data_IF_773415111042
#
_entry.id   IF_773415111042
#
_cell.length_a   1.000
_cell.length_b   1.000
_cell.length_c   1.000
_cell.angle_alpha   90.00
_cell.angle_beta   90.00
_cell.angle_gamma   90.00
#
_symmetry.space_group_name_H-M   'P 1'
#
loop_
_entity.id
_entity.type
_entity.pdbx_description
1 polymer ?
#
# COMPACT_ATOMS: atom_id res chain seq x y z
N UNK A 1 -16.53 -31.68 -36.17
CA UNK A 1 -17.45 -30.73 -35.86
C UNK A 1 -17.14 -29.99 -34.67
N UNK A 2 -17.26 -28.76 -35.05
CA UNK A 2 -16.50 -27.91 -34.26
C UNK A 2 -17.24 -26.96 -33.01
N UNK A 3 -17.14 -27.63 -31.51
CA UNK A 3 -18.40 -27.56 -30.89
C UNK A 3 -17.90 -25.69 -30.26
N UNK A 4 -19.20 -25.05 -31.03
CA UNK A 4 -19.24 -23.88 -30.10
C UNK A 4 -19.42 -23.42 -28.78
N UNK A 5 -18.09 -22.56 -28.73
CA UNK A 5 -18.38 -22.28 -26.70
C UNK A 5 -19.43 -21.50 -26.77
N UNK A 6 -19.76 -21.85 -25.13
CA UNK A 6 -20.90 -20.96 -25.31
C UNK A 6 -20.72 -19.35 -24.63
N UNK A 7 -21.44 -18.71 -23.75
CA UNK A 7 -20.82 -17.55 -23.62
C UNK A 7 -20.11 -17.54 -22.24
N UNK A 8 -20.76 -18.02 -20.85
CA UNK A 8 -19.85 -18.57 -19.49
C UNK A 8 -18.83 -18.96 -20.16
N UNK A 9 -18.34 -19.75 -20.94
CA UNK A 9 -17.38 -20.77 -21.28
C UNK A 9 -16.70 -19.99 -21.79
N UNK A 10 -16.40 -19.26 -22.71
CA UNK A 10 -15.60 -17.60 -23.10
C UNK A 10 -15.36 -17.00 -21.83
N UNK A 11 -16.27 -16.69 -21.00
CA UNK A 11 -16.05 -15.45 -19.84
C UNK A 11 -15.28 -16.10 -18.92
N UNK A 12 -15.32 -17.90 -18.07
CA UNK A 12 -14.33 -18.46 -17.94
C UNK A 12 -12.84 -18.64 -18.43
N UNK A 13 -12.82 -18.87 -19.92
CA UNK A 13 -11.49 -19.11 -20.66
C UNK A 13 -10.79 -17.45 -20.26
N UNK A 14 -11.66 -16.26 -20.25
CA UNK A 14 -11.18 -14.64 -20.33
C UNK A 14 -10.33 -14.63 -19.08
N UNK A 15 -11.08 -15.02 -17.72
CA UNK A 15 -11.03 -15.38 -16.62
C UNK A 15 -9.95 -15.91 -16.04
N UNK A 16 -9.55 -17.59 -16.26
CA UNK A 16 -8.34 -18.43 -16.51
C UNK A 16 -7.18 -17.51 -17.08
N UNK A 17 -6.82 -16.90 -18.47
CA UNK A 17 -5.88 -16.61 -18.93
C UNK A 17 -5.51 -14.91 -18.16
N UNK A 18 -6.51 -14.50 -17.61
CA UNK A 18 -5.79 -13.24 -16.97
C UNK A 18 -5.78 -13.64 -15.23
N UNK A 19 -5.83 -15.01 -15.65
CA UNK A 19 -5.43 -15.41 -13.75
C UNK A 19 -3.89 -14.99 -13.24
N UNK A 20 -2.97 -14.61 -14.28
CA UNK A 20 -1.82 -14.96 -14.06
C UNK A 20 -1.02 -13.53 -14.36
N UNK A 21 -1.65 -12.96 -15.23
CA UNK A 21 -0.59 -11.70 -15.56
C UNK A 21 -1.83 -11.40 -16.47
N UNK A 22 -1.78 -9.60 -16.09
CA UNK A 22 -2.25 -9.01 -17.52
C UNK A 22 -2.14 -8.66 -18.85
N UNK A 23 -3.47 -8.90 -20.23
CA UNK A 23 -3.61 -9.38 -21.04
C UNK A 23 -4.11 -8.26 -21.85
N UNK A 24 -3.47 -7.87 -22.99
CA UNK A 24 -3.90 -6.81 -23.84
C UNK A 24 -5.60 -7.44 -24.55
N UNK A 25 -6.47 -7.23 -25.17
CA UNK A 25 -7.43 -7.61 -25.70
C UNK A 25 -7.15 -8.34 -26.97
N UNK A 26 -5.86 -8.31 -27.48
CA UNK A 26 -5.60 -9.28 -29.02
C UNK A 26 -5.29 -10.23 -28.35
N UNK A 27 -4.51 -9.99 -27.16
CA UNK A 27 -3.56 -11.61 -26.56
C UNK A 27 -4.50 -11.93 -26.09
N UNK A 28 -5.58 -11.95 -25.11
CA UNK A 28 -7.03 -12.26 -24.67
C UNK A 28 -7.69 -13.45 -26.28
N UNK A 29 -8.28 -12.43 -27.04
CA UNK A 29 -8.40 -13.18 -28.32
C UNK A 29 -7.75 -13.89 -28.54
N UNK A 30 -6.50 -13.68 -28.98
CA UNK A 30 -5.65 -15.51 -29.55
C UNK A 30 -5.50 -16.49 -28.43
N UNK A 31 -5.72 -16.52 -27.00
CA UNK A 31 -6.08 -17.41 -25.95
C UNK A 31 -7.35 -17.75 -26.38
N UNK A 32 -8.24 -17.31 -26.24
CA UNK A 32 -9.70 -17.44 -26.30
C UNK A 32 -9.74 -18.40 -27.44
N UNK A 33 -9.10 -18.16 -28.46
CA UNK A 33 -9.10 -18.67 -29.76
C UNK A 33 -11.17 -18.10 -30.37
N UNK A 34 -11.10 -16.45 -30.37
CA UNK A 34 -12.26 -16.00 -30.17
C UNK A 34 -12.57 -14.69 -31.15
N UNK A 35 -13.33 -14.30 -31.36
CA UNK A 35 -13.23 -12.88 -32.52
C UNK A 35 -13.14 -11.64 -31.52
N UNK A 36 -12.56 -10.62 -32.05
CA UNK A 36 -12.58 -9.64 -31.80
C UNK A 36 -13.16 -8.82 -30.60
N UNK A 37 -14.94 -8.80 -31.33
CA UNK A 37 -16.01 -8.09 -31.31
C UNK A 37 -16.48 -8.72 -29.54
N UNK A 38 -16.82 -10.21 -29.86
CA UNK A 38 -16.97 -10.90 -28.96
C UNK A 38 -16.43 -11.07 -27.33
N UNK A 39 -15.01 -11.48 -28.17
CA UNK A 39 -13.97 -10.70 -26.49
C UNK A 39 -14.14 -9.54 -25.82
N UNK A 40 -14.68 -8.32 -26.85
CA UNK A 40 -14.78 -7.00 -26.41
C UNK A 40 -15.50 -6.83 -25.41
N UNK A 41 -16.68 -7.39 -25.92
CA UNK A 41 -18.31 -7.08 -25.58
C UNK A 41 -17.76 -8.37 -24.31
N UNK A 42 -17.39 -9.23 -23.96
CA UNK A 42 -17.41 -9.92 -22.32
C UNK A 42 -16.22 -9.52 -21.91
N UNK A 43 -15.67 -8.61 -21.71
CA UNK A 43 -14.36 -8.04 -21.29
C UNK A 43 -15.32 -6.66 -20.45
N UNK A 44 -16.34 -5.68 -21.38
CA UNK A 44 -17.38 -4.83 -20.65
C UNK A 44 -18.18 -5.57 -19.73
N UNK A 45 -18.65 -6.53 -20.35
CA UNK A 45 -19.41 -7.27 -18.99
C UNK A 45 -18.63 -7.75 -17.96
N UNK A 46 -17.96 -8.07 -17.96
CA UNK A 46 -16.81 -8.73 -16.81
C UNK A 46 -16.40 -7.60 -16.20
N UNK A 47 -16.15 -6.01 -16.67
CA UNK A 47 -15.83 -5.00 -16.54
C UNK A 47 -16.53 -4.26 -15.02
N UNK A 48 -17.66 -4.63 -16.30
CA UNK A 48 -19.48 -3.91 -15.09
C UNK A 48 -19.51 -5.05 -13.77
N UNK A 49 -19.62 -6.55 -14.16
CA UNK A 49 -19.29 -6.99 -12.99
C UNK A 49 -18.52 -7.26 -11.92
N UNK A 50 -17.27 -5.99 -12.10
CA UNK A 50 -15.94 -6.02 -11.53
C UNK A 50 -15.20 -7.21 -11.69
N UNK A 51 -15.44 -8.14 -12.62
CA UNK A 51 -14.32 -9.32 -12.70
C UNK A 51 -13.04 -9.17 -12.99
N UNK A 52 -12.97 -8.14 -13.49
CA UNK A 52 -12.05 -7.60 -14.73
C UNK A 52 -11.85 -6.06 -14.28
N UNK A 53 -10.67 -5.37 -14.76
CA UNK A 53 -10.51 -4.07 -15.12
C UNK A 53 -9.54 -3.78 -15.91
N UNK A 54 -9.42 -2.34 -16.54
CA UNK A 54 -8.50 -1.98 -17.36
C UNK A 54 -7.60 -1.00 -16.53
N UNK A 55 -6.79 -1.38 -17.02
CA UNK A 55 -5.57 -0.82 -16.05
C UNK A 55 -4.51 -0.11 -16.75
N UNK A 56 -4.33 0.23 -18.54
CA UNK A 56 -3.71 0.88 -19.53
C UNK A 56 -4.25 0.77 -20.29
N UNK A 57 -4.75 2.35 -20.76
CA UNK A 57 -5.81 2.84 -21.77
C UNK A 57 -4.47 3.52 -22.53
N UNK A 58 -3.92 3.12 -23.74
CA UNK A 58 -2.89 3.41 -24.36
C UNK A 58 -3.70 3.65 -26.43
N UNK A 59 -3.78 4.34 -27.14
CA UNK A 59 -4.41 5.26 -28.23
C UNK A 59 -5.20 3.47 -29.45
N UNK A 60 -4.39 2.95 -28.50
CA UNK A 60 -4.05 1.19 -29.80
C UNK A 60 -4.23 -0.05 -28.72
N UNK A 61 -4.03 0.11 -27.29
CA UNK A 61 -4.18 -1.35 -26.88
C UNK A 61 -4.96 -1.13 -25.39
N UNK A 62 -5.89 -1.80 -25.27
CA UNK A 62 -6.22 -1.42 -23.80
C UNK A 62 -5.91 -3.18 -23.39
N UNK A 63 -5.22 -2.89 -22.22
CA UNK A 63 -4.69 -4.25 -21.31
C UNK A 63 -5.88 -4.48 -19.59
N UNK A 64 -6.31 -5.67 -19.46
CA UNK A 64 -7.17 -5.67 -18.41
C UNK A 64 -6.34 -6.74 -17.93
N UNK A 65 -6.98 -6.51 -16.72
CA UNK A 65 -6.80 -7.74 -15.35
C UNK A 65 -7.83 -7.88 -14.56
N UNK A 66 -7.91 -8.90 -13.75
CA UNK A 66 -8.57 -9.84 -13.40
C UNK A 66 -8.47 -9.13 -11.71
N UNK A 67 -9.71 -8.38 -11.33
CA UNK A 67 -9.85 -8.32 -9.63
C UNK A 67 -9.99 -9.58 -9.51
N UNK A 68 -9.26 -9.73 -7.69
CA UNK A 68 -9.20 -10.98 -7.25
C UNK A 68 -10.58 -10.71 -5.70
N UNK A 69 -10.19 -9.09 -5.32
CA UNK A 69 -11.07 -8.68 -4.31
C UNK A 69 -10.21 -9.41 -3.06
N UNK A 70 -9.41 -10.18 -2.98
CA UNK A 70 -8.93 -10.82 -1.51
C UNK A 70 -7.26 -10.93 -1.61
N UNK A 71 -7.40 -10.38 -2.48
CA UNK A 71 -5.47 -9.88 -2.30
C UNK A 71 -5.07 -7.94 -2.72
N UNK A 72 -3.61 -8.08 -2.19
CA UNK A 72 -3.55 -6.38 -2.20
C UNK A 72 -3.36 -5.79 -3.44
N UNK A 73 -3.94 -4.85 -4.02
CA UNK A 73 -4.00 -4.37 -5.51
C UNK A 73 -3.95 -5.30 -6.68
N UNK A 74 -5.04 -6.64 -6.35
CA UNK A 74 -5.57 -7.51 -7.31
C UNK A 74 -4.00 -8.38 -7.93
N UNK A 75 -3.36 -8.69 -6.58
CA UNK A 75 -2.05 -8.92 -7.28
C UNK A 75 -2.12 -10.57 -7.45
N UNK A 76 -1.37 -11.45 -8.37
CA UNK A 76 -2.16 -12.88 -8.11
C UNK A 76 -1.73 -13.85 -7.16
N UNK A 77 -2.53 -14.50 -6.50
CA UNK A 77 -1.68 -15.87 -5.94
C UNK A 77 -2.58 -16.78 -6.95
N UNK A 78 -1.32 -18.11 -6.34
CA UNK A 78 -2.10 -19.41 -6.97
C UNK A 78 -2.86 -19.99 -6.19
N UNK A 79 -4.10 -20.89 -6.80
CA UNK A 79 -4.34 -21.55 -5.77
C UNK A 79 -4.01 -22.38 -4.92
N UNK A 80 -2.79 -23.24 -4.84
CA UNK A 80 -2.43 -23.52 -3.53
C UNK A 80 -1.90 -22.93 -2.74
N UNK A 81 -1.38 -21.25 -3.10
CA UNK A 81 -1.55 -19.97 -1.92
C UNK A 81 -2.73 -20.08 -1.40
N UNK A 82 -3.98 -19.51 -2.23
CA UNK A 82 -5.02 -19.54 -1.50
C UNK A 82 -5.83 -20.16 -0.39
N UNK A 83 -5.67 -21.37 -1.08
CA UNK A 83 -5.74 -22.45 -0.02
C UNK A 83 -5.29 -22.01 1.41
N UNK A 84 -3.67 -22.43 1.20
CA UNK A 84 -2.90 -22.28 2.07
C UNK A 84 -3.22 -21.39 3.24
N UNK A 85 -3.30 -19.85 2.46
CA UNK A 85 -3.88 -18.55 3.17
C UNK A 85 -5.21 -19.02 4.07
N UNK A 86 -6.45 -19.14 2.86
CA UNK A 86 -7.49 -19.59 3.83
C UNK A 86 -7.51 -20.19 4.86
N UNK A 87 -7.03 -21.54 4.87
CA UNK A 87 -7.07 -22.68 5.77
C UNK A 87 -5.98 -22.03 7.11
N UNK A 88 -4.71 -20.72 7.03
CA UNK A 88 -4.35 -20.60 8.11
C UNK A 88 -4.60 -19.64 8.96
N UNK A 89 -6.15 -18.44 7.94
CA UNK A 89 -6.71 -17.52 8.67
C UNK A 89 -7.44 -18.44 9.22
N UNK A 90 -8.62 -19.61 8.75
CA UNK A 90 -9.25 -20.37 10.03
C UNK A 90 -8.96 -20.75 10.39
N UNK A 91 -7.47 -21.43 10.85
CA UNK A 91 -6.70 -21.95 12.28
C UNK A 91 -6.46 -20.80 13.02
N UNK A 92 -6.04 -19.66 12.81
CA UNK A 92 -5.92 -18.36 13.87
C UNK A 92 -7.30 -17.88 14.42
N UNK A 93 -8.14 -17.59 13.28
CA UNK A 93 -9.39 -17.43 13.70
C UNK A 93 -10.10 -18.61 14.78
N UNK A 94 -9.99 -19.86 14.69
CA UNK A 94 -10.39 -21.13 15.59
C UNK A 94 -9.64 -20.51 16.56
N UNK A 95 -8.10 -20.53 16.71
CA UNK A 95 -7.72 -20.45 18.42
C UNK A 95 -8.07 -19.16 18.85
N UNK A 96 -8.37 -18.04 18.19
CA UNK A 96 -9.11 -17.16 19.08
C UNK A 96 -10.05 -16.99 19.46
N UNK A 97 -10.82 -17.71 19.02
CA UNK A 97 -12.37 -18.55 19.63
C UNK A 97 -12.08 -19.18 20.85
N UNK A 98 -11.61 -20.85 19.87
CA UNK A 98 -11.21 -21.17 21.52
C UNK A 98 -10.89 -20.52 22.97
N UNK A 99 -9.94 -19.08 23.09
CA UNK A 99 -9.42 -18.55 24.11
C UNK A 99 -11.00 -17.41 24.40
N UNK A 100 -11.84 -18.00 23.72
CA UNK A 100 -13.24 -17.02 23.87
C UNK A 100 -12.96 -15.22 23.37
N UNK A 101 -12.09 -15.01 22.22
CA UNK A 101 -11.64 -13.87 21.44
C UNK A 101 -12.35 -13.72 19.89
N UNK A 102 -11.91 -13.39 19.53
CA UNK A 102 -12.21 -12.31 18.22
C UNK A 102 -10.96 -11.36 17.70
N UNK A 103 -10.43 -12.01 16.51
CA UNK A 103 -9.00 -11.02 16.51
C UNK A 103 -9.73 -10.28 15.64
N UNK A 104 -9.00 -8.87 15.76
CA UNK A 104 -9.17 -7.57 14.50
C UNK A 104 -8.14 -8.47 13.19
N UNK A 105 -8.62 -7.24 11.75
CA UNK A 105 -8.01 -7.32 10.64
C UNK A 105 -6.76 -7.40 10.87
N UNK A 106 -5.73 -6.39 11.63
CA UNK A 106 -4.15 -6.18 12.12
C UNK A 106 -3.78 -7.55 13.08
N UNK A 107 -4.61 -8.19 13.89
CA UNK A 107 -4.20 -9.28 15.11
C UNK A 107 -4.19 -10.33 13.83
N UNK A 108 -5.18 -10.68 13.57
CA UNK A 108 -5.07 -11.77 12.07
C UNK A 108 -4.06 -11.48 11.32
N UNK A 109 -3.48 -10.42 10.55
CA UNK A 109 -2.95 -10.03 9.84
C UNK A 109 -1.23 -10.59 9.76
N UNK A 110 -1.14 -9.90 11.63
CA UNK A 110 -0.07 -9.90 12.30
C UNK A 110 0.56 -11.31 12.86
N UNK A 111 -0.26 -12.03 12.78
CA UNK A 111 -0.40 -13.42 13.35
C UNK A 111 -0.31 -14.50 12.43
N UNK A 112 -0.99 -14.47 11.46
CA UNK A 112 -0.02 -15.04 9.93
C UNK A 112 0.71 -14.66 9.34
N UNK A 113 1.68 -13.20 9.75
CA UNK A 113 3.01 -13.26 9.30
C UNK A 113 3.92 -13.43 9.94
N UNK A 114 3.55 -13.48 11.50
CA UNK A 114 4.34 -14.40 12.18
C UNK A 114 4.77 -16.08 11.95
N UNK A 115 3.58 -16.28 12.11
CA UNK A 115 3.27 -17.95 11.61
C UNK A 115 4.11 -18.67 10.45
N UNK A 116 3.77 -17.13 8.96
CA UNK A 116 4.48 -17.45 8.05
C UNK A 116 6.08 -17.22 7.96
N UNK A 117 6.66 -16.29 8.79
CA UNK A 117 7.99 -16.26 8.52
C UNK A 117 9.23 -17.07 9.57
N UNK A 118 7.75 -17.47 10.56
CA UNK A 118 8.81 -19.37 11.75
C UNK A 118 9.32 -20.14 10.25
N UNK A 119 10.92 -20.29 10.24
CA UNK A 119 11.07 -21.79 9.65
C UNK A 119 10.16 -22.64 10.05
N UNK A 120 10.08 -22.66 11.22
CA UNK A 120 9.13 -24.21 11.79
C UNK A 120 7.87 -24.67 11.42
N UNK A 121 7.21 -23.47 10.75
CA UNK A 121 5.61 -23.65 10.14
C UNK A 121 5.43 -24.47 8.83
N UNK A 122 7.02 -24.35 8.05
CA UNK A 122 6.87 -24.44 6.63
C UNK A 122 5.57 -23.80 5.92
N UNK A 123 5.89 -22.67 5.84
CA UNK A 123 4.71 -21.65 5.28
C UNK A 123 5.81 -20.53 4.27
N UNK A 124 7.07 -20.72 4.49
CA UNK A 124 7.92 -19.84 4.06
C UNK A 124 7.75 -19.38 2.63
N UNK A 125 7.00 -20.05 1.88
CA UNK A 125 6.67 -19.91 0.16
C UNK A 125 5.27 -18.72 0.12
N UNK A 126 4.48 -18.81 1.58
CA UNK A 126 3.50 -17.44 1.17
C UNK A 126 4.08 -16.40 1.32
N UNK A 127 3.76 -15.40 0.24
CA UNK A 127 4.00 -13.94 -0.15
C UNK A 127 3.59 -13.19 1.39
N UNK A 128 5.00 -12.10 2.08
CA UNK A 128 4.30 -11.30 2.76
C UNK A 128 4.90 -9.77 2.12
N UNK A 129 4.85 -8.51 2.70
CA UNK A 129 4.96 -7.92 1.74
C UNK A 129 4.83 -6.77 3.23
N UNK A 130 5.74 -5.34 2.99
CA UNK A 130 5.52 -4.41 3.61
C UNK A 130 4.32 -3.64 3.16
N UNK A 131 3.82 -2.76 3.71
CA UNK A 131 2.74 -2.05 3.40
C UNK A 131 2.09 -0.98 5.01
N UNK A 132 1.19 -0.02 4.69
CA UNK A 132 0.75 1.38 5.49
C UNK A 132 1.05 0.54 7.49
N UNK A 133 1.14 -0.17 7.71
CA UNK A 133 1.22 -0.94 8.97
C UNK A 133 1.82 -1.75 9.61
N UNK A 134 3.02 -1.84 7.98
CA UNK A 134 4.24 -3.24 8.35
C UNK A 134 4.47 -4.38 7.69
N UNK A 135 4.93 -5.71 8.03
CA UNK A 135 4.58 -6.84 7.02
C UNK A 135 3.30 -6.97 7.30
N UNK A 136 2.56 -7.54 6.16
CA UNK A 136 1.75 -8.63 6.07
C UNK A 136 1.35 -9.72 4.85
N UNK A 137 0.31 -10.62 5.60
CA UNK A 137 0.13 -11.56 4.03
C UNK A 137 -0.15 -10.94 3.01
N UNK A 138 0.04 -11.29 1.71
CA UNK A 138 0.01 -10.66 0.13
C UNK A 138 -1.96 -11.16 0.31
N UNK A 139 -2.28 -12.01 1.10
CA UNK A 139 -3.89 -12.28 0.74
C UNK A 139 -4.41 -11.62 1.53
N UNK A 140 -5.30 -10.68 1.59
CA UNK A 140 -6.09 -10.22 2.67
C UNK A 140 -6.85 -10.68 3.56
N UNK A 141 -6.25 -10.25 5.16
CA UNK A 141 -6.92 -10.88 6.16
C UNK A 141 -8.00 -10.08 6.92
N UNK A 142 -9.37 -10.90 6.41
CA UNK A 142 -10.85 -10.55 7.24
C UNK A 142 -11.43 -11.77 8.07
N UNK A 143 -11.63 -11.08 9.55
CA UNK A 143 -11.95 -12.01 10.39
C UNK A 143 -13.34 -12.27 10.19
N UNK A 144 -13.97 -11.47 9.19
CA UNK A 144 -15.85 -11.78 8.89
C UNK A 144 -15.93 -13.00 8.28
N UNK A 145 -14.77 -13.23 7.62
CA UNK A 145 -14.85 -14.15 6.47
C UNK A 145 -14.60 -15.57 7.28
N UNK A 146 -15.60 -16.71 6.56
CA UNK A 146 -15.83 -17.71 6.98
C UNK A 146 -14.99 -18.58 6.39
N UNK A 147 -14.11 -18.82 6.63
CA UNK A 147 -12.54 -19.80 6.02
C UNK A 147 -12.53 -21.12 6.21
N UNK A 148 -12.27 -21.85 5.47
CA UNK A 148 -13.21 -23.66 5.46
C UNK A 148 -10.86 -23.58 5.23
N UNK A 149 -10.99 -24.59 6.22
CA UNK A 149 -9.44 -25.68 6.13
C UNK A 149 -9.43 -26.33 4.98
N UNK A 150 -9.16 -25.99 3.61
CA UNK A 150 -9.24 -26.51 2.22
C UNK A 150 -7.45 -27.13 2.43
N UNK A 151 -6.88 -26.91 3.54
CA UNK A 151 -5.18 -27.21 3.56
C UNK A 151 -4.84 -28.20 4.47
N UNK A 152 -4.13 -29.16 5.03
CA UNK A 152 -3.64 -29.64 5.93
C UNK A 152 -2.41 -29.48 6.23
N UNK A 153 -2.11 -28.70 7.51
CA UNK A 153 -0.72 -28.49 7.31
C UNK A 153 0.57 -29.66 7.65
N UNK A 154 1.59 -29.89 7.41
CA UNK A 154 2.12 -30.77 8.09
C UNK A 154 2.79 -30.55 9.47
N UNK A 155 2.94 -29.44 9.44
CA UNK A 155 3.64 -28.90 11.15
C UNK A 155 2.56 -27.99 11.96
N UNK A 156 1.16 -28.73 11.34
CA UNK A 156 0.10 -27.93 12.42
C UNK A 156 0.45 -28.07 14.27
N UNK A 157 0.75 -28.79 14.73
CA UNK A 157 1.23 -28.51 15.78
C UNK A 157 2.14 -27.12 16.39
N UNK A 158 3.28 -27.15 15.71
CA UNK A 158 4.17 -25.98 15.65
C UNK A 158 3.34 -24.50 15.23
N UNK A 159 2.60 -24.32 13.81
CA UNK A 159 1.87 -23.31 13.81
C UNK A 159 1.32 -23.25 15.01
N UNK A 160 0.20 -24.06 15.54
CA UNK A 160 -0.70 -23.75 17.05
C UNK A 160 -0.02 -23.16 17.90
N UNK A 161 1.28 -23.45 18.35
CA UNK A 161 1.92 -23.15 19.20
C UNK A 161 2.70 -21.55 19.17
N UNK A 162 2.74 -21.49 17.94
CA UNK A 162 3.17 -19.78 17.31
C UNK A 162 2.13 -18.92 16.93
N UNK A 163 0.60 -19.17 17.06
CA UNK A 163 -0.25 -18.98 17.38
C UNK A 163 -0.58 -18.10 18.61
N UNK A 164 -0.55 -19.73 19.84
CA UNK A 164 -0.64 -19.80 20.94
C UNK A 164 0.62 -18.39 21.77
N UNK A 165 1.62 -18.54 21.41
CA UNK A 165 2.20 -17.43 21.56
C UNK A 165 2.33 -16.10 21.80
N UNK A 166 1.95 -15.84 20.43
CA UNK A 166 1.98 -14.44 19.86
C UNK A 166 0.46 -13.71 20.43
N UNK A 167 -0.81 -14.55 20.62
CA UNK A 167 -2.01 -14.72 21.22
C UNK A 167 -1.23 -14.22 22.53
N UNK A 168 -0.92 -14.58 23.56
CA UNK A 168 -0.29 -14.49 24.59
C UNK A 168 0.68 -13.37 25.04
N UNK A 169 1.75 -13.07 24.32
CA UNK A 169 2.47 -11.71 24.13
C UNK A 169 1.49 -10.32 23.58
N UNK A 170 0.44 -10.41 22.72
CA UNK A 170 -0.44 -9.30 22.42
C UNK A 170 -1.55 -9.43 23.28
N UNK A 171 -2.14 -10.29 24.12
CA UNK A 171 -3.59 -10.19 24.27
C UNK A 171 -4.00 -8.85 24.86
N UNK A 172 -3.30 -7.74 25.54
CA UNK A 172 -3.43 -6.53 26.06
C UNK A 172 -3.18 -5.68 25.32
N UNK A 173 -2.71 -5.14 24.30
CA UNK A 173 -2.01 -4.93 23.27
C UNK A 173 -2.80 -4.33 22.45
N UNK A 174 -2.79 -2.82 22.25
CA UNK A 174 -3.76 -2.02 21.30
C UNK A 174 -3.27 -2.59 19.72
N UNK A 175 -3.94 -2.00 18.93
CA UNK A 175 -3.47 -2.31 17.58
C UNK A 175 -2.11 -1.69 16.87
N UNK A 176 -2.13 -0.41 17.63
CA UNK A 176 -0.86 0.66 17.07
C UNK A 176 0.41 0.16 17.90
N UNK A 177 0.43 -0.64 19.15
CA UNK A 177 1.53 -1.20 20.20
C UNK A 177 1.87 -2.53 19.04
N UNK A 178 0.77 -3.27 18.86
CA UNK A 178 1.28 -4.62 17.84
C UNK A 178 2.20 -4.20 16.87
N UNK A 179 1.72 -2.93 16.00
CA UNK A 179 2.78 -2.45 14.61
C UNK A 179 3.55 -1.77 14.96
N UNK A 180 3.99 -1.23 16.15
CA UNK A 180 5.22 -0.57 16.37
C UNK A 180 6.01 -1.34 16.84
N UNK A 181 5.70 -2.77 17.39
CA UNK A 181 6.56 -3.43 18.16
C UNK A 181 7.37 -4.52 16.57
N UNK A 182 6.52 -4.27 15.99
CA UNK A 182 6.68 -5.36 14.92
C UNK A 182 7.85 -3.83 14.02
N UNK A 183 7.63 -3.23 13.84
CA UNK A 183 8.51 -1.87 13.52
C UNK A 183 9.81 -1.81 14.07
N UNK A 184 9.62 -2.22 15.35
CA UNK A 184 10.79 -2.42 16.56
C UNK A 184 11.92 -3.93 15.88
N UNK A 185 10.95 -4.88 15.79
CA UNK A 185 11.41 -6.31 15.42
C UNK A 185 12.55 -6.35 14.37
N UNK A 186 11.36 -5.95 13.29
CA UNK A 186 12.39 -6.20 11.69
C UNK A 186 13.14 -4.64 12.06
N UNK A 187 13.19 -3.63 12.74
CA UNK A 187 14.42 -2.87 12.75
C UNK A 187 14.42 -1.57 11.58
N UNK A 188 12.55 -1.66 10.87
CA UNK A 188 12.42 -0.51 9.99
C UNK A 188 12.66 0.76 10.38
N UNK A 189 13.54 1.74 10.81
CA UNK A 189 13.36 2.74 11.14
C UNK A 189 12.61 3.52 10.30
N UNK A 190 12.31 3.94 8.87
CA UNK A 190 11.20 4.67 8.52
C UNK A 190 9.75 4.43 9.11
N UNK A 191 9.67 3.08 9.24
CA UNK A 191 8.24 2.70 9.76
C UNK A 191 8.22 3.63 11.44
N UNK A 192 9.56 3.36 12.55
CA UNK A 192 9.66 3.70 13.51
C UNK A 192 9.70 5.28 13.68
N UNK A 193 10.34 6.08 12.97
CA UNK A 193 9.89 7.69 12.77
C UNK A 193 9.14 7.87 12.01
N UNK A 194 7.89 7.49 11.62
CA UNK A 194 6.64 7.49 11.31
C UNK A 194 5.97 7.15 12.42
N UNK A 195 5.95 6.29 12.70
CA UNK A 195 5.16 6.40 14.56
C UNK A 195 5.90 7.23 15.76
N UNK A 196 6.97 6.88 15.57
CA UNK A 196 7.39 8.56 16.37
C UNK A 196 6.80 9.76 16.29
N UNK A 197 6.79 10.46 14.82
CA UNK A 197 5.79 11.59 14.30
C UNK A 197 4.58 11.22 14.63
N UNK A 198 4.02 10.51 14.36
CA UNK A 198 2.62 10.42 14.66
C UNK A 198 1.87 10.30 16.36
N UNK A 199 2.64 9.90 17.07
CA UNK A 199 2.79 10.04 18.52
C UNK A 199 2.95 11.25 18.97
N UNK A 200 4.18 12.28 18.57
CA UNK A 200 4.36 13.33 19.00
C UNK A 200 3.68 14.59 18.70
N UNK A 201 2.46 13.77 17.36
CA UNK A 201 1.75 15.14 17.27
C UNK A 201 -0.12 14.70 17.70
N UNK A 202 -0.15 13.63 18.54
CA UNK A 202 -0.92 12.80 19.91
C UNK A 202 -0.90 14.25 20.88
N UNK A 203 0.36 14.51 21.23
CA UNK A 203 1.00 15.53 22.46
C UNK A 203 0.32 16.88 21.96
N UNK A 204 0.28 18.20 23.18
CA UNK A 204 -0.35 19.03 23.42
C UNK A 204 0.39 19.48 24.70
N UNK A 205 0.99 20.74 24.35
CA UNK A 205 1.71 21.60 22.75
C UNK A 205 2.35 20.65 22.05
N UNK A 206 2.32 21.08 20.80
CA UNK A 206 3.23 20.43 20.03
C UNK A 206 4.98 20.78 20.63
N UNK A 207 5.49 20.01 21.07
CA UNK A 207 7.26 20.36 20.43
C UNK A 207 7.92 20.20 19.47
N UNK A 208 7.70 21.58 18.73
CA UNK A 208 8.37 21.86 17.79
C UNK A 208 9.93 21.31 17.59
N UNK A 209 11.05 21.37 18.32
CA UNK A 209 12.23 20.60 18.27
C UNK A 209 12.13 19.34 17.70
N UNK A 210 11.18 18.90 18.69
CA UNK A 210 11.54 16.81 18.88
C UNK A 210 10.52 16.67 17.24
N UNK A 211 9.74 17.67 16.63
CA UNK A 211 9.22 17.06 15.41
C UNK A 211 9.87 17.45 14.30
N UNK A 212 10.90 18.17 14.03
CA UNK A 212 11.65 18.80 13.03
C UNK A 212 13.34 17.72 13.72
N UNK A 213 13.38 17.50 14.78
CA UNK A 213 14.39 16.13 15.05
C UNK A 213 13.82 14.76 13.91
N UNK A 214 12.88 14.33 14.49
CA UNK A 214 12.06 13.53 13.71
C UNK A 214 11.82 13.33 12.02
N UNK A 215 11.35 14.34 11.47
CA UNK A 215 11.10 14.88 10.34
C UNK A 215 12.38 15.13 9.73
N UNK A 216 13.44 15.59 10.50
CA UNK A 216 14.78 15.26 9.54
C UNK A 216 15.51 14.19 9.19
N UNK A 217 15.72 12.99 10.34
CA UNK A 217 16.07 11.80 10.70
C UNK A 217 15.22 11.23 8.98
N UNK A 218 13.62 11.20 9.31
CA UNK A 218 12.89 10.67 8.42
C UNK A 218 13.02 11.09 7.02
N UNK A 219 13.70 12.43 6.01
CA UNK A 219 14.22 12.50 5.37
C UNK A 219 15.73 12.03 5.15
N UNK A 220 16.46 11.54 5.80
CA UNK A 220 17.60 11.33 5.67
C UNK A 220 17.46 9.58 5.60
N UNK A 221 16.52 9.08 6.25
CA UNK A 221 16.21 7.28 6.16
C UNK A 221 15.36 7.18 4.60
N UNK A 222 14.75 8.35 4.14
CA UNK A 222 13.88 8.05 3.06
C UNK A 222 14.82 7.52 1.67
N UNK A 223 14.17 6.75 0.86
CA UNK A 223 14.25 5.91 -0.30
C UNK A 223 15.17 6.90 -1.49
N UNK A 224 16.26 7.00 -1.94
CA UNK A 224 17.22 7.83 -2.96
C UNK A 224 16.78 6.82 -3.93
N UNK A 225 16.49 5.82 -4.13
CA UNK A 225 16.60 5.45 -5.42
C UNK A 225 16.14 5.94 -6.90
N UNK A 226 16.46 5.89 -8.00
CA UNK A 226 16.70 6.75 -9.47
C UNK A 226 15.20 6.72 -9.89
N UNK A 227 14.47 5.49 -9.62
CA UNK A 227 13.50 5.17 -9.72
C UNK A 227 12.10 5.78 -9.45
N UNK A 228 12.86 5.98 -7.66
CA UNK A 228 11.35 6.99 -6.84
C UNK A 228 12.38 7.79 -6.37
N UNK A 229 12.75 8.91 -6.71
CA UNK A 229 13.49 9.74 -6.27
C UNK A 229 12.49 10.81 -6.07
N UNK A 230 11.31 10.76 -6.46
CA UNK A 230 10.35 11.45 -6.46
C UNK A 230 9.60 11.53 -5.04
N UNK A 231 9.45 10.32 -4.01
CA UNK A 231 9.53 9.77 -3.01
C UNK A 231 10.05 11.24 -1.61
N UNK A 232 11.59 10.77 -2.46
CA UNK A 232 12.37 11.95 -1.16
C UNK A 232 12.08 13.24 -1.57
N UNK A 233 11.81 13.86 -2.60
CA UNK A 233 11.24 15.02 -2.85
C UNK A 233 10.27 15.67 -2.92
N UNK A 234 9.14 15.10 -2.44
CA UNK A 234 8.30 14.90 -1.54
C UNK A 234 8.53 15.33 -0.12
N UNK A 235 8.92 13.89 0.49
CA UNK A 235 9.17 14.33 1.75
C UNK A 235 10.04 15.42 1.86
N UNK A 236 11.64 16.11 1.19
CA UNK A 236 12.18 16.80 1.52
C UNK A 236 11.25 18.01 1.37
N UNK A 237 10.49 18.31 0.44
CA UNK A 237 9.52 19.57 0.33
C UNK A 237 8.58 19.50 1.30
N UNK A 238 7.89 18.56 1.90
CA UNK A 238 7.39 18.37 3.11
C UNK A 238 7.95 19.46 4.48
N UNK A 239 9.06 18.56 4.78
CA UNK A 239 10.04 18.90 5.54
C UNK A 239 10.17 20.50 6.05
N UNK A 240 10.76 21.03 4.38
CA UNK A 240 11.44 22.35 4.22
C UNK A 240 9.56 23.29 4.55
N UNK A 241 8.88 22.94 4.23
CA UNK A 241 7.29 23.83 4.25
C UNK A 241 7.10 23.40 5.58
N UNK A 242 6.95 22.51 6.28
CA UNK A 242 6.51 22.50 7.85
C UNK A 242 7.49 23.56 8.80
N UNK A 243 9.11 23.83 8.43
CA UNK A 243 9.95 24.79 8.89
C UNK A 243 9.24 26.24 8.54
N UNK A 244 9.01 26.07 7.22
CA UNK A 244 8.52 27.69 7.00
C UNK A 244 7.44 27.97 7.66
N UNK A 245 6.93 27.30 7.46
CA UNK A 245 5.39 27.74 8.67
C UNK A 245 5.76 27.93 9.79
N UNK A 246 6.95 27.53 10.63
CA UNK A 246 7.24 27.46 11.90
C UNK A 246 7.41 28.78 12.33
N UNK A 247 7.85 29.38 11.26
CA UNK A 247 8.35 30.78 11.37
C UNK A 247 7.41 31.97 10.91
N UNK A 248 6.15 31.75 11.05
CA UNK A 248 5.25 32.37 10.70
C UNK A 248 4.10 32.21 11.67
N UNK A 249 3.60 30.85 12.49
CA UNK A 249 3.08 30.71 13.12
C UNK A 249 3.47 29.37 13.98
N UNK A 250 2.37 29.03 14.98
CA UNK A 250 2.29 28.22 15.91
C UNK A 250 2.45 26.66 14.83
N UNK A 251 2.71 25.76 14.82
CA UNK A 251 2.08 24.51 13.68
C UNK A 251 0.98 24.00 14.02
N UNK A 252 1.02 24.31 15.61
CA UNK A 252 -0.31 23.44 15.68
C UNK A 252 -2.16 24.12 15.05
N UNK A 253 -1.33 25.77 14.99
CA UNK A 253 -2.80 25.77 13.88
C UNK A 253 -3.24 25.51 12.64
N UNK A 254 -2.30 24.42 12.25
CA UNK A 254 -1.93 23.64 11.52
C UNK A 254 -1.75 22.39 11.06
N UNK A 255 -2.14 22.09 11.96
CA UNK A 255 -1.96 20.57 12.62
C UNK A 255 -2.66 19.89 11.12
N UNK A 256 -4.37 19.87 11.06
CA UNK A 256 -4.68 18.96 10.15
C UNK A 256 -4.20 19.03 9.14
N UNK A 257 -3.59 19.88 8.50
CA UNK A 257 -3.02 19.95 6.74
C UNK A 257 -1.79 19.55 7.10
N UNK A 258 -0.91 19.44 8.31
CA UNK A 258 0.19 19.25 7.80
C UNK A 258 0.18 17.87 7.99
N UNK A 259 -0.94 17.22 9.40
CA UNK A 259 -1.15 15.50 9.30
C UNK A 259 -1.79 14.82 7.97
N UNK A 260 -2.70 15.71 7.52
CA UNK A 260 -2.87 15.30 6.07
C UNK A 260 -1.86 14.50 4.82
N UNK A 261 -1.20 15.70 4.75
CA UNK A 261 -0.03 15.98 4.03
C UNK A 261 1.17 14.95 4.18
N UNK A 262 0.99 14.45 5.18
CA UNK A 262 2.12 13.71 5.96
C UNK A 262 1.44 12.28 5.72
N UNK A 263 -0.11 11.97 6.02
CA UNK A 263 -0.48 10.40 5.73
C UNK A 263 -0.43 10.48 4.18
N UNK A 264 -0.47 10.93 3.32
CA UNK A 264 -0.78 11.51 2.08
C UNK A 264 0.74 11.07 1.27
N UNK A 265 2.06 11.62 1.64
CA UNK A 265 3.28 11.05 1.45
C UNK A 265 3.32 9.80 1.95
N UNK A 266 3.31 9.80 2.98
CA UNK A 266 3.53 8.51 3.55
C UNK A 266 2.45 7.17 3.11
N UNK A 267 1.45 7.11 2.71
CA UNK A 267 0.58 6.27 1.66
C UNK A 267 1.51 6.25 0.41
N UNK A 268 2.05 7.33 -0.28
CA UNK A 268 2.64 6.97 -1.22
C UNK A 268 4.21 5.86 -0.93
N UNK A 269 4.79 6.25 0.23
CA UNK A 269 6.47 5.79 1.05
C UNK A 269 5.77 4.41 0.96
N UNK A 270 4.65 3.65 1.45
CA UNK A 270 4.31 2.40 2.24
C UNK A 270 3.77 1.98 0.14
N UNK A 271 2.86 2.48 -0.42
CA UNK A 271 2.92 2.03 -1.73
C UNK A 271 4.43 1.71 -2.24
N UNK A 272 5.65 2.38 -2.42
CA UNK A 272 6.83 1.98 -3.48
C UNK A 272 7.72 1.14 -1.85
N UNK A 273 7.36 0.93 -0.79
CA UNK A 273 7.87 0.08 0.45
C UNK A 273 7.20 -1.45 -0.31
N UNK A 274 5.78 -2.02 -0.48
CA UNK A 274 4.95 -2.91 -1.13
C UNK A 274 5.39 -3.10 -2.18
N UNK A 275 5.99 -2.52 -3.21
CA UNK A 275 6.86 -2.39 -4.61
C UNK A 275 7.64 -3.09 -4.47
N UNK A 276 8.36 -2.65 -3.63
CA UNK A 276 10.12 -2.94 -3.12
C UNK A 276 9.93 -4.99 -2.60
N UNK A 277 9.26 -4.98 -1.38
CA UNK A 277 9.17 -6.02 -0.75
C UNK A 277 8.75 -7.32 -1.77
N UNK A 278 7.86 -6.63 -2.76
CA UNK A 278 6.92 -8.14 -3.77
C UNK A 278 8.18 -7.94 -4.72
N UNK A 279 8.70 -7.42 -5.27
CA UNK A 279 9.51 -7.41 -6.39
C UNK A 279 10.93 -8.27 -5.84
N UNK A 280 10.89 -8.31 -4.65
CA UNK A 280 12.46 -9.58 -4.76
C UNK A 280 11.63 -11.26 -4.63
N UNK A 281 10.25 -11.65 -4.26
CA UNK A 281 9.27 -12.66 -4.99
C UNK A 281 9.73 -12.66 -6.40
N UNK A 282 10.71 -14.19 -6.83
CA UNK A 282 10.81 -14.88 -7.96
C UNK A 282 9.25 -14.61 -8.84
N UNK A 283 8.36 -14.22 -8.43
CA UNK A 283 7.34 -14.75 -9.83
C UNK A 283 6.89 -13.58 -9.66
N UNK A 284 7.03 -12.22 -9.05
CA UNK A 284 7.09 -10.64 -9.03
C UNK A 284 8.33 -10.31 -9.61
N UNK A 285 9.49 -10.80 -9.60
CA UNK A 285 10.74 -10.00 -9.98
C UNK A 285 10.78 -9.39 -11.35
N UNK A 286 9.66 -9.51 -12.31
CA UNK A 286 9.47 -8.96 -13.95
C UNK A 286 8.95 -7.61 -13.14
N UNK A 287 9.59 -6.19 -13.45
CA UNK A 287 9.56 -4.76 -12.95
C UNK A 287 8.50 -4.45 -14.27
N UNK A 288 8.30 -4.97 -15.54
CA UNK A 288 7.26 -4.72 -16.41
C UNK A 288 5.83 -5.00 -15.66
N UNK A 289 5.91 -6.51 -15.49
CA UNK A 289 4.28 -7.27 -14.96
C UNK A 289 4.30 -6.12 -13.53
N UNK A 290 5.17 -6.15 -12.69
CA UNK A 290 4.73 -5.47 -11.21
C UNK A 290 4.10 -3.86 -11.38
N UNK A 291 4.92 -3.10 -12.59
CA UNK A 291 4.42 -1.81 -13.16
C UNK A 291 3.24 -1.96 -13.59
N UNK A 292 2.44 -3.03 -14.43
CA UNK A 292 1.03 -3.69 -15.07
C UNK A 292 0.05 -3.48 -13.59
N UNK A 293 0.52 -3.90 -12.32
CA UNK A 293 -0.38 -4.10 -10.93
C UNK A 293 -0.20 -2.46 -10.43
N UNK A 294 1.00 -2.30 -9.83
CA UNK A 294 1.46 -1.07 -9.04
C UNK A 294 1.54 0.46 -9.75
N UNK A 295 1.48 0.56 -10.98
CA UNK A 295 1.83 1.81 -11.74
C UNK A 295 0.63 2.81 -11.01
N UNK A 296 -0.83 2.29 -11.35
CA UNK A 296 -1.97 3.26 -10.96
C UNK A 296 -2.07 3.01 -9.47
N UNK A 297 -1.79 3.05 -8.69
CA UNK A 297 -1.73 2.73 -6.98
C UNK A 297 -0.45 3.51 -6.82
N UNK A 298 0.62 3.59 -7.54
CA UNK A 298 1.92 4.39 -7.39
C UNK A 298 1.61 5.64 -7.86
N UNK A 299 0.85 6.11 -9.49
CA UNK A 299 0.84 7.34 -9.96
C UNK A 299 -0.39 7.83 -8.74
N UNK A 300 -1.41 7.14 -8.67
CA UNK A 300 -2.51 7.80 -8.07
C UNK A 300 -2.04 8.51 -6.39
N UNK A 301 -1.02 7.61 -6.09
CA UNK A 301 -0.67 7.99 -4.40
C UNK A 301 0.27 9.06 -4.43
N UNK A 302 1.03 9.24 -5.82
CA UNK A 302 2.10 10.28 -5.97
C UNK A 302 0.99 11.67 -6.01
N UNK A 303 0.23 11.54 -6.77
CA UNK A 303 -1.02 12.62 -7.25
C UNK A 303 -1.90 12.97 -6.33
N UNK A 304 -2.02 12.14 -4.99
CA UNK A 304 -2.77 12.71 -3.75
C UNK A 304 -1.07 13.59 -2.97
N UNK A 305 -0.02 12.90 -3.21
CA UNK A 305 1.12 13.59 -2.61
C UNK A 305 1.17 14.76 -2.53
N UNK A 306 1.35 15.23 -4.11
CA UNK A 306 1.41 16.63 -4.49
C UNK A 306 0.37 17.27 -4.18
N UNK A 307 -0.61 17.06 -4.46
CA UNK A 307 -2.18 17.65 -4.30
C UNK A 307 -1.89 18.26 -2.62
N UNK A 308 -2.05 16.98 -1.87
CA UNK A 308 -1.69 17.76 -0.53
C UNK A 308 -0.46 18.48 0.04
N UNK A 309 0.64 18.59 -0.47
CA UNK A 309 1.59 19.35 -0.31
C UNK A 309 1.14 20.83 -1.10
N UNK A 310 1.14 20.58 -1.94
CA UNK A 310 0.47 22.10 -2.87
C UNK A 310 -0.32 22.76 -1.82
N UNK A 311 -1.22 22.12 -0.83
CA UNK A 311 -2.39 22.63 -0.30
C UNK A 311 -1.43 23.23 0.84
N UNK A 312 -0.83 22.44 1.48
CA UNK A 312 -0.10 22.75 2.61
C UNK A 312 0.97 23.89 2.38
N UNK A 313 1.58 24.18 0.92
CA UNK A 313 2.10 25.38 1.12
C UNK A 313 1.26 26.22 0.44
N UNK A 314 0.52 26.49 -0.07
CA UNK A 314 -0.54 27.75 -0.47
C UNK A 314 -0.86 28.56 1.23
N UNK A 315 -0.47 27.40 2.04
CA UNK A 315 -0.71 28.49 3.45
C UNK A 315 0.39 28.79 4.06
N UNK A 316 1.44 28.28 3.68
CA UNK A 316 2.95 28.92 3.57
C UNK A 316 2.36 30.41 3.23
N UNK A 317 2.30 30.35 1.73
CA UNK A 317 2.03 31.58 0.72
C UNK A 317 1.36 33.04 1.43
N UNK A 318 -0.05 32.35 1.97
CA UNK A 318 -1.02 33.34 2.14
C UNK A 318 -0.61 34.24 3.44
N UNK A 319 0.61 33.25 4.46
CA UNK A 319 1.33 33.78 5.80
C UNK A 319 2.09 35.02 5.09
N UNK A 320 2.75 34.76 4.31
CA UNK A 320 3.77 35.70 3.31
C UNK A 320 3.13 37.04 3.44
N UNK A 321 1.86 36.71 2.46
CA UNK A 321 0.89 37.80 1.98
C UNK A 321 0.27 38.94 2.99
N UNK A 322 -0.31 37.91 3.80
CA UNK A 322 -1.07 38.42 5.13
C UNK A 322 -0.10 39.42 6.31
N UNK A 323 1.41 39.18 5.98
CA UNK A 323 2.44 40.29 6.70
C UNK A 323 3.12 41.13 6.11
N UNK A 324 1.91 42.25 5.38
CA UNK A 324 2.75 43.04 5.21
C UNK A 324 4.08 43.49 5.43
N UNK A 325 4.95 42.04 4.68
CA UNK A 325 6.59 42.46 4.61
C UNK A 325 6.55 43.50 3.84
N UNK A 326 6.94 44.98 4.16
CA UNK A 326 7.87 45.87 3.43
C UNK A 326 8.95 44.61 2.55
N UNK A 327 8.14 44.49 1.03
CA UNK A 327 9.38 43.37 0.49
C UNK A 327 10.65 43.41 0.30
N UNK A 328 11.23 43.25 1.51
CA UNK A 328 13.24 42.60 1.18
C UNK A 328 13.84 42.78 -0.38
N UNK A 329 14.22 43.10 -1.09
CA UNK A 329 14.82 42.72 -2.22
C UNK A 329 14.57 41.31 -2.45
N UNK A 330 15.16 40.36 -1.38
CA UNK A 330 15.36 39.02 -1.37
C UNK A 330 14.06 38.43 -1.36
N UNK A 331 12.91 39.05 -0.80
CA UNK A 331 11.45 38.40 -1.14
C UNK A 331 10.80 38.84 -2.67
N UNK A 332 11.13 39.78 -2.93
CA UNK A 332 10.61 40.25 -4.15
C UNK A 332 11.34 38.90 -5.58
N UNK A 333 12.84 38.79 -5.52
CA UNK A 333 13.39 38.10 -5.81
C UNK A 333 12.83 36.07 -5.53
N UNK A 334 12.28 35.86 -4.49
CA UNK A 334 11.81 34.45 -4.21
C UNK A 334 10.25 34.28 -5.22
N UNK A 335 9.68 35.97 -4.89
CA UNK A 335 8.24 35.34 -5.26
C UNK A 335 8.39 35.54 -7.25
N UNK A 336 9.52 36.57 -7.61
CA UNK A 336 10.06 36.10 -9.00
C UNK A 336 9.93 34.83 -9.54
N UNK A 337 11.21 34.10 -8.83
CA UNK A 337 11.64 32.74 -8.68
C UNK A 337 10.38 31.61 -8.60
N UNK A 338 9.57 31.86 -7.98
CA UNK A 338 8.79 31.20 -7.46
C UNK A 338 7.04 31.24 -8.57
N UNK A 339 7.09 32.54 -9.05
CA UNK A 339 6.10 32.44 -10.44
C UNK A 339 6.53 31.85 -11.61
N UNK A 340 7.92 31.75 -12.01
CA UNK A 340 8.51 31.35 -12.93
C UNK A 340 8.21 29.54 -12.77
N UNK A 341 7.93 29.63 -11.85
CA UNK A 341 8.13 27.62 -11.19
C UNK A 341 6.29 27.29 -11.43
N UNK A 342 5.12 28.27 -11.21
CA UNK A 342 3.94 27.96 -11.23
C UNK A 342 3.89 27.81 -12.79
N UNK A 343 4.71 28.17 -13.66
CA UNK A 343 3.98 28.63 -14.94
C UNK A 343 2.39 29.11 -15.15
N UNK A 344 2.55 30.19 -13.94
CA UNK A 344 1.20 31.42 -14.21
C UNK A 344 1.65 32.67 -14.78
N UNK A 345 1.32 32.71 -16.41
CA UNK A 345 1.66 33.85 -16.56
C UNK A 345 0.23 34.82 -16.76
#
# INVERSE_FOLDING_TARGET
MVIRKTAEQIKEEILSHLKETPLSTEQIRIKAESNWSTINNYLEELSKEGKVKEIISADKAKIYQRVFGDTYFDLPITDNERKKFRALFSLIIKKYKEANKTPNKTQLAKTAVKVINSPESGLSDLPTVWYLYGAIPLMIADPSQDYQEEWAFEHKQKINSIIEIFMKENHNKKTKQIQKEQHLEYNDKLYQLADNFLELTEEHPWNKDKIFEILNEFCIVCPIDEEFKEVFWLTERFVSTVRKLSYFDDLENHRTKILLTFDSIWKFIATYKFYQTISVNKRFSNKNLLNLYLGNPLAFRKTCAKEALSDLYSVYLSKIDDREIEASPEVQRIREIMQDWTGED
#
